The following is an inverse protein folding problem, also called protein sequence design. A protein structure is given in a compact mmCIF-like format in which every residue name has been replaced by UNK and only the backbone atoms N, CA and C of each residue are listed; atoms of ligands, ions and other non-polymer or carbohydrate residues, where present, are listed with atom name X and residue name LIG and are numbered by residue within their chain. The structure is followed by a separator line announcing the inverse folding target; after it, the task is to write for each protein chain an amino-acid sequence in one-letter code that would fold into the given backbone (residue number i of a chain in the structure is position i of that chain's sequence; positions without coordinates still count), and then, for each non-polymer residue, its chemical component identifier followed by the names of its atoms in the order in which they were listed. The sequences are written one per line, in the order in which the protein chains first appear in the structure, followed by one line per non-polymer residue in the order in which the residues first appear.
data_IF_508172848505
#
_entry.id   IF_508172848505
#
_cell.length_a   1.000
_cell.length_b   1.000
_cell.length_c   1.000
_cell.angle_alpha   90.00
_cell.angle_beta   90.00
_cell.angle_gamma   90.00
#
_symmetry.space_group_name_H-M   'P 1'
#
loop_
_entity.id
_entity.type
_entity.pdbx_description
1 polymer ?
#
# COMPACT_ATOMS: atom_id res chain seq x y z
N UNK A 1 -14.94 19.61 -1.43
CA UNK A 1 -14.20 18.38 -1.25
C UNK A 1 -15.04 17.61 -0.92
N UNK A 2 -15.32 16.36 -1.05
CA UNK A 2 -15.47 14.93 0.25
C UNK A 2 -14.27 14.85 1.17
N UNK A 3 -15.14 14.78 2.41
CA UNK A 3 -14.95 14.51 3.58
C UNK A 3 -14.74 13.06 3.66
N UNK A 4 -13.07 13.21 4.20
CA UNK A 4 -12.33 11.86 3.74
C UNK A 4 -12.35 11.52 5.99
N UNK A 5 -13.32 10.42 6.02
CA UNK A 5 -13.22 9.94 7.39
C UNK A 5 -11.51 9.38 8.14
N UNK A 6 -10.69 9.68 8.38
CA UNK A 6 -9.37 8.40 8.32
C UNK A 6 -8.49 8.99 9.40
N UNK A 7 -6.92 8.75 9.08
CA UNK A 7 -5.98 8.56 9.89
C UNK A 7 -5.00 9.53 9.02
N UNK A 8 -4.46 10.38 10.15
CA UNK A 8 -3.19 11.14 9.41
C UNK A 8 -1.80 11.00 10.54
N UNK A 9 -0.90 10.89 9.94
CA UNK A 9 0.60 10.01 11.06
C UNK A 9 1.17 11.36 11.13
N UNK A 10 0.72 12.37 11.74
CA UNK A 10 1.82 13.50 12.34
C UNK A 10 3.25 13.58 12.46
N UNK A 11 3.92 12.41 13.29
CA UNK A 11 5.04 12.23 13.39
C UNK A 11 5.37 10.67 12.83
N UNK A 12 6.47 10.90 11.94
CA UNK A 12 7.11 10.10 10.88
C UNK A 12 7.25 8.84 11.72
N UNK A 13 7.52 8.67 12.63
CA UNK A 13 7.97 7.22 13.44
C UNK A 13 7.15 6.59 14.09
N UNK A 14 5.71 6.96 13.81
CA UNK A 14 4.67 6.08 14.32
C UNK A 14 4.22 5.61 15.13
N UNK A 15 4.89 6.41 16.51
CA UNK A 15 4.00 6.06 17.87
C UNK A 15 2.65 5.60 18.00
N UNK A 16 3.17 4.25 19.18
CA UNK A 16 2.01 3.48 19.51
C UNK A 16 1.20 2.42 18.44
N UNK A 17 1.84 2.30 16.95
CA UNK A 17 1.44 1.25 16.30
C UNK A 17 2.74 -0.15 16.46
N UNK A 18 2.51 -1.08 16.16
CA UNK A 18 3.35 -2.58 15.85
C UNK A 18 4.19 -2.12 14.85
N UNK A 19 5.77 -2.93 15.02
CA UNK A 19 6.55 -2.91 13.94
C UNK A 19 5.57 -3.10 12.46
N UNK A 20 5.17 -4.49 12.80
CA UNK A 20 4.05 -4.98 11.16
C UNK A 20 3.54 -3.77 10.65
N UNK A 21 2.82 -3.02 11.35
CA UNK A 21 1.58 -2.08 11.15
C UNK A 21 2.47 -0.89 10.30
N UNK A 22 3.76 -0.52 11.24
CA UNK A 22 4.37 0.86 10.51
C UNK A 22 5.24 0.37 9.24
N UNK A 23 5.52 -0.66 9.31
CA UNK A 23 5.83 -1.52 7.37
C UNK A 23 4.72 -1.01 6.71
N UNK A 24 3.83 -1.59 6.68
CA UNK A 24 2.82 -1.66 6.29
C UNK A 24 2.43 0.14 5.43
N UNK A 25 1.97 0.88 6.55
CA UNK A 25 2.01 1.84 6.37
C UNK A 25 3.36 2.70 5.57
N UNK A 26 4.31 2.38 5.86
CA UNK A 26 5.27 3.14 4.86
C UNK A 26 5.52 2.55 3.48
N UNK A 27 5.21 1.00 3.11
CA UNK A 27 5.38 0.48 2.01
C UNK A 27 3.89 1.06 0.92
N UNK A 28 2.88 1.30 2.15
CA UNK A 28 1.59 1.33 1.04
C UNK A 28 2.14 2.95 0.63
N UNK A 29 2.45 3.94 1.44
CA UNK A 29 3.03 5.34 0.92
C UNK A 29 4.15 4.95 0.04
N UNK A 30 4.86 4.43 -0.36
CA UNK A 30 5.56 4.46 -1.44
C UNK A 30 4.93 3.65 -2.80
N UNK A 31 3.66 2.63 -2.78
CA UNK A 31 3.08 2.78 -3.51
C UNK A 31 1.89 3.27 -4.15
N UNK A 32 1.52 4.46 -3.15
CA UNK A 32 0.41 5.96 -4.04
C UNK A 32 1.22 6.72 -4.25
N UNK A 33 2.66 7.02 -3.81
CA UNK A 33 3.56 7.85 -4.43
C UNK A 33 3.79 7.26 -5.90
N UNK A 34 4.31 6.05 -6.05
CA UNK A 34 3.97 5.52 -7.54
C UNK A 34 3.18 4.98 -8.27
N UNK A 35 1.54 4.80 -7.48
CA UNK A 35 0.49 5.27 -8.17
C UNK A 35 0.89 6.57 -8.61
N UNK A 36 0.35 7.68 -7.86
CA UNK A 36 0.55 9.06 -9.01
C UNK A 36 1.40 9.35 -9.79
N UNK A 37 2.73 8.43 -9.82
CA UNK A 37 3.75 8.79 -10.64
C UNK A 37 3.57 8.23 -11.57
N UNK A 38 2.72 7.05 -11.88
CA UNK A 38 2.17 6.61 -13.41
C UNK A 38 0.81 7.03 -14.02
N UNK A 39 0.41 8.29 -13.46
CA UNK A 39 -0.68 8.76 -13.95
C UNK A 39 -0.48 9.65 -15.53
N UNK A 40 -1.06 9.04 -16.77
CA UNK A 40 -1.04 9.65 -17.56
C UNK A 40 -2.07 10.93 -17.18
N UNK A 41 -0.91 12.25 -17.22
CA UNK A 41 -1.24 13.21 -17.39
C UNK A 41 -2.09 13.98 -18.20
N UNK A 42 -1.71 13.46 -19.41
CA UNK A 42 -2.27 13.70 -21.10
C UNK A 42 -3.41 13.73 -20.87
N UNK A 43 -4.01 12.36 -20.90
CA UNK A 43 -5.23 11.29 -20.96
C UNK A 43 -6.46 12.09 -19.74
N UNK A 44 -5.58 12.67 -18.71
CA UNK A 44 -7.01 12.78 -17.53
C UNK A 44 -6.60 14.68 -17.93
N UNK A 45 -6.27 15.16 -19.04
CA UNK A 45 -6.30 16.53 -19.31
C UNK A 45 -5.54 17.40 -18.20
N UNK A 46 -4.38 17.04 -17.50
CA UNK A 46 -3.58 18.13 -16.69
C UNK A 46 -2.15 17.93 -17.77
N UNK A 47 -2.33 17.51 -18.77
CA UNK A 47 -1.16 17.96 -19.82
C UNK A 47 -0.47 19.64 -19.68
N UNK A 48 -0.95 20.13 -19.88
CA UNK A 48 -0.55 22.04 -19.70
C UNK A 48 -0.53 22.30 -18.23
N UNK A 49 -0.79 21.70 -17.02
CA UNK A 49 -0.83 21.75 -15.56
C UNK A 49 0.71 22.82 -15.25
N UNK A 50 1.47 22.49 -15.95
CA UNK A 50 2.80 22.90 -15.46
C UNK A 50 4.12 22.67 -16.55
N UNK A 51 5.27 23.46 -16.65
CA UNK A 51 6.62 23.11 -17.55
C UNK A 51 6.75 21.98 -17.00
N UNK A 52 7.25 20.96 -18.07
CA UNK A 52 7.60 19.53 -17.74
C UNK A 52 9.50 19.16 -17.81
N UNK A 53 9.93 20.22 -18.31
CA UNK A 53 11.24 20.11 -18.70
C UNK A 53 12.61 21.18 -17.90
N UNK A 54 13.56 20.30 -17.45
CA UNK A 54 14.20 20.78 -16.33
C UNK A 54 13.41 21.64 -15.38
N UNK A 55 12.79 20.63 -14.84
CA UNK A 55 12.10 20.72 -13.54
C UNK A 55 13.46 21.30 -12.37
N UNK A 56 14.14 20.61 -12.29
CA UNK A 56 15.54 20.45 -11.26
C UNK A 56 16.24 21.79 -11.22
N UNK A 57 16.53 21.70 -12.93
CA UNK A 57 17.17 23.09 -13.04
C UNK A 57 16.26 24.35 -12.62
N UNK A 58 15.06 24.39 -12.82
CA UNK A 58 14.51 25.76 -12.43
C UNK A 58 13.87 26.02 -10.65
N UNK A 59 14.06 24.98 -10.58
CA UNK A 59 13.81 24.57 -8.71
C UNK A 59 15.50 25.00 -7.91
N UNK A 60 16.32 25.00 -8.51
CA UNK A 60 17.69 25.52 -8.10
C UNK A 60 17.43 26.49 -8.26
N UNK A 61 17.37 27.36 -9.15
CA UNK A 61 17.53 28.40 -9.45
C UNK A 61 16.12 29.91 -8.95
N UNK A 62 15.07 29.27 -8.97
CA UNK A 62 14.10 30.01 -7.98
C UNK A 62 14.28 30.06 -6.82
N UNK A 63 14.88 28.73 -5.85
CA UNK A 63 15.08 28.78 -4.68
C UNK A 63 16.32 29.72 -4.36
N UNK A 64 17.39 29.61 -4.98
CA UNK A 64 18.62 30.56 -4.96
C UNK A 64 18.25 31.85 -5.18
N UNK A 65 17.19 32.44 -6.36
CA UNK A 65 16.47 34.26 -6.00
C UNK A 65 15.99 34.41 -4.91
N UNK A 66 15.07 33.19 -4.09
CA UNK A 66 14.00 33.39 -3.11
C UNK A 66 14.94 33.47 -1.99
N UNK A 67 16.24 32.88 -1.90
CA UNK A 67 17.02 32.62 -0.54
C UNK A 67 17.68 34.00 -0.35
N UNK A 68 18.43 34.51 -1.75
CA UNK A 68 19.04 35.93 -2.13
C UNK A 68 18.19 37.23 -1.72
N UNK A 69 17.02 37.36 -1.90
CA UNK A 69 16.27 38.07 -1.71
C UNK A 69 16.16 37.80 -0.37
N UNK A 70 15.94 36.65 0.14
CA UNK A 70 15.41 36.58 2.03
C UNK A 70 16.81 36.97 3.03
N UNK A 71 18.29 36.94 2.28
CA UNK A 71 19.59 36.98 3.10
C UNK A 71 20.12 38.30 2.80
N UNK A 72 19.76 39.89 1.81
CA UNK A 72 20.15 40.92 0.90
C UNK A 72 20.46 42.03 1.96
N UNK A 73 20.03 41.59 3.24
CA UNK A 73 19.89 42.35 4.64
C UNK A 73 20.70 42.44 5.58
N UNK A 74 21.48 43.77 6.18
CA UNK A 74 22.09 43.26 7.16
C UNK A 74 21.71 42.54 8.36
N UNK A 75 19.92 42.45 8.43
CA UNK A 75 19.57 41.82 9.47
C UNK A 75 19.48 40.53 9.76
N UNK A 76 20.09 39.54 8.55
CA UNK A 76 20.01 37.98 8.53
C UNK A 76 21.03 38.23 7.10
N UNK A 77 22.37 38.00 7.73
CA UNK A 77 23.42 37.57 6.80
C UNK A 77 23.22 36.36 6.44
N UNK A 78 23.57 36.77 4.52
CA UNK A 78 23.96 35.15 4.30
C UNK A 78 24.88 34.19 4.31
N UNK A 79 24.52 32.99 4.16
CA UNK A 79 25.05 31.95 4.93
C UNK A 79 26.03 31.30 3.36
N UNK A 80 27.50 31.50 3.48
CA UNK A 80 28.14 31.34 2.13
C UNK A 80 27.90 29.96 1.90
N UNK A 81 27.73 29.19 2.82
CA UNK A 81 27.90 27.77 2.44
C UNK A 81 26.29 27.51 1.86
N UNK A 82 24.99 27.91 2.01
CA UNK A 82 23.86 28.19 1.17
C UNK A 82 24.20 28.83 -0.32
N UNK A 83 25.10 29.40 -0.85
CA UNK A 83 25.31 29.44 -1.99
C UNK A 83 25.91 29.05 -2.70
N UNK A 84 27.27 28.31 -2.15
CA UNK A 84 27.82 27.27 -2.27
C UNK A 84 27.13 25.95 -2.92
N UNK A 85 25.84 25.76 -2.24
CA UNK A 85 25.44 24.46 -2.03
C UNK A 85 24.52 25.10 -3.40
N UNK A 86 23.91 26.12 -3.60
CA UNK A 86 23.47 26.49 -4.75
C UNK A 86 24.17 26.31 -6.38
N UNK A 87 25.24 26.20 -5.89
CA UNK A 87 26.77 26.63 -7.30
C UNK A 87 26.44 24.91 -7.68
N UNK A 88 26.96 23.95 -6.62
CA UNK A 88 26.79 22.62 -6.57
C UNK A 88 25.74 22.23 -7.13
N UNK A 89 24.23 22.41 -6.52
CA UNK A 89 23.33 21.83 -6.95
C UNK A 89 22.89 22.07 -8.67
N UNK A 90 23.52 23.39 -9.24
CA UNK A 90 23.38 23.69 -10.99
C UNK A 90 24.60 23.09 -11.59
N UNK A 91 25.64 22.70 -10.93
CA UNK A 91 27.02 21.66 -11.59
C UNK A 91 26.57 20.23 -11.58
N UNK A 92 25.47 19.77 -10.44
CA UNK A 92 25.46 18.48 -10.48
C UNK A 92 24.06 18.13 -10.90
N UNK A 93 23.10 18.88 -11.97
CA UNK A 93 21.55 18.25 -12.28
C UNK A 93 21.84 17.19 -13.13
N UNK A 94 20.91 16.27 -12.67
CA UNK A 94 21.05 15.11 -13.64
C UNK A 94 20.49 15.14 -15.07
N UNK A 95 20.83 14.45 -15.61
CA UNK A 95 20.52 14.52 -17.16
C UNK A 95 19.02 14.66 -18.02
N UNK A 96 18.53 13.62 -17.02
CA UNK A 96 17.01 12.82 -17.46
C UNK A 96 15.83 14.39 -17.03
N UNK A 97 16.73 15.54 -16.16
CA UNK A 97 15.53 16.49 -15.92
C UNK A 97 15.04 17.06 -16.74
N UNK A 98 15.53 16.92 -18.27
CA UNK A 98 15.63 17.31 -19.51
C UNK A 98 14.43 17.16 -19.82
N UNK A 99 13.73 15.85 -19.80
CA UNK A 99 12.85 15.00 -20.03
C UNK A 99 11.09 15.10 -19.27
N UNK A 100 11.70 15.46 -17.95
CA UNK A 100 10.79 15.84 -16.60
C UNK A 100 9.17 14.98 -17.43
N UNK A 101 9.09 13.94 -16.40
CA UNK A 101 7.58 13.11 -16.86
C UNK A 101 6.81 13.22 -15.16
N UNK A 102 5.50 13.49 -15.27
CA UNK A 102 4.07 13.37 -14.75
C UNK A 102 4.06 14.38 -13.78
N UNK A 103 3.27 14.06 -12.81
CA UNK A 103 2.79 15.19 -12.09
C UNK A 103 3.95 14.84 -11.22
N UNK A 104 3.91 16.00 -10.13
CA UNK A 104 4.64 16.15 -8.90
C UNK A 104 3.66 17.17 -7.77
N UNK A 105 3.62 16.37 -6.93
CA UNK A 105 2.47 16.93 -5.57
C UNK A 105 3.35 18.15 -5.32
N UNK A 106 4.75 18.13 -4.57
CA UNK A 106 5.47 19.11 -4.53
C UNK A 106 5.29 19.47 -3.09
N UNK A 107 4.85 18.53 -1.93
CA UNK A 107 5.02 18.52 -0.98
C UNK A 107 4.51 17.11 -0.13
N UNK A 108 4.82 16.18 -1.19
CA UNK A 108 4.47 14.49 -0.70
C UNK A 108 4.78 14.19 0.12
N UNK A 109 4.34 13.84 1.82
CA UNK A 109 5.02 13.36 3.20
C UNK A 109 3.84 12.93 3.84
N UNK A 110 4.28 11.69 4.86
CA UNK A 110 3.26 10.80 5.44
C UNK A 110 1.98 11.33 6.16
N UNK A 111 2.35 13.06 6.70
CA UNK A 111 1.48 13.34 7.03
C UNK A 111 0.51 14.16 6.33
N UNK A 112 0.54 14.50 4.86
CA UNK A 112 0.02 14.55 4.05
C UNK A 112 -1.19 13.71 3.25
N UNK A 113 -0.91 12.55 4.27
CA UNK A 113 -1.39 11.14 3.40
C UNK A 113 -2.82 10.83 4.56
N UNK A 114 -3.73 10.74 3.76
CA UNK A 114 -5.32 10.15 4.90
C UNK A 114 -5.35 8.50 4.65
N UNK A 115 -5.14 8.03 5.76
CA UNK A 115 -5.15 6.97 5.62
C UNK A 115 -6.62 6.45 6.19
N UNK A 116 -7.51 4.76 5.67
CA UNK A 116 -8.26 4.60 6.13
C UNK A 116 -8.47 4.25 7.77
N UNK A 117 -9.66 4.39 8.57
CA UNK A 117 -9.81 4.69 10.13
C UNK A 117 -9.44 3.52 10.63
N UNK A 118 -9.14 2.10 10.13
CA UNK A 118 -8.90 0.55 10.90
C UNK A 118 -7.53 0.24 9.70
N UNK A 119 -7.70 0.01 8.76
CA UNK A 119 -7.06 -0.41 7.69
C UNK A 119 -5.54 0.52 7.23
N UNK A 120 -4.67 -0.49 7.33
CA UNK A 120 -3.53 0.54 6.19
C UNK A 120 -3.29 0.55 4.73
N UNK A 121 -4.32 1.10 4.61
CA UNK A 121 -4.39 1.70 3.16
C UNK A 121 -4.78 2.86 3.45
N UNK A 122 -4.17 3.94 2.19
CA UNK A 122 -5.00 4.74 1.99
C UNK A 122 -5.42 5.75 1.35
N UNK A 123 -6.05 6.65 1.36
CA UNK A 123 -7.92 6.68 0.81
C UNK A 123 -7.28 8.12 0.45
N UNK A 124 -6.94 9.27 0.38
CA UNK A 124 -6.51 10.44 -0.15
C UNK A 124 -5.32 11.01 0.16
N UNK A 125 -4.89 12.13 -0.75
CA UNK A 125 -3.39 13.00 -0.75
C UNK A 125 -4.21 14.40 -0.43
N UNK A 126 -3.76 14.91 0.83
CA UNK A 126 -4.06 16.56 1.05
C UNK A 126 -2.53 17.22 0.27
N UNK A 127 -2.77 18.68 0.82
CA UNK A 127 -2.22 19.99 0.32
C UNK A 127 -1.57 19.85 -1.13
N UNK A 128 -2.40 19.92 -2.34
CA UNK A 128 -1.88 19.61 -3.54
C UNK A 128 -1.12 21.50 -3.95
N UNK A 129 -1.05 22.24 -3.52
CA UNK A 129 -1.30 23.36 -3.51
C UNK A 129 0.34 24.17 -4.37
N UNK A 130 1.36 23.33 -4.23
CA UNK A 130 2.88 23.32 -4.47
C UNK A 130 2.88 21.88 -6.20
N UNK A 131 1.86 21.43 -6.28
CA UNK A 131 1.68 20.49 -7.21
C UNK A 131 1.82 21.18 -8.74
N UNK A 132 2.34 20.15 -9.74
CA UNK A 132 3.02 20.99 -10.78
C UNK A 132 3.62 19.78 -11.60
N UNK A 133 3.91 19.96 -13.19
CA UNK A 133 4.46 18.87 -13.93
C UNK A 133 5.91 19.01 -13.62
N UNK A 134 6.80 18.07 -13.44
CA UNK A 134 8.46 17.95 -13.40
C UNK A 134 8.78 16.49 -13.04
N UNK A 135 9.99 16.66 -12.62
CA UNK A 135 10.61 15.60 -12.19
C UNK A 135 10.44 14.54 -10.63
N UNK A 136 9.81 13.96 -11.03
CA UNK A 136 9.04 13.05 -9.95
C UNK A 136 10.27 12.33 -9.07
N UNK A 137 11.20 12.28 -9.27
CA UNK A 137 12.30 11.92 -8.05
C UNK A 137 12.23 12.64 -7.00
N UNK A 138 12.26 13.83 -7.59
CA UNK A 138 12.07 15.26 -6.15
C UNK A 138 10.88 15.09 -4.77
N UNK A 139 9.79 14.39 -5.14
CA UNK A 139 8.95 14.14 -4.26
C UNK A 139 9.17 12.93 -3.39
N UNK A 140 10.12 11.71 -4.09
CA UNK A 140 10.79 10.29 -3.02
C UNK A 140 11.56 11.06 -2.50
N UNK A 141 12.35 11.87 -2.87
CA UNK A 141 13.48 12.35 -1.67
C UNK A 141 12.72 13.50 -0.86
N UNK A 142 11.74 14.24 -1.28
CA UNK A 142 11.00 14.64 -0.47
C UNK A 142 10.91 14.02 1.05
N UNK A 143 9.82 12.43 0.14
CA UNK A 143 9.07 11.75 0.88
C UNK A 143 9.89 11.25 1.95
N UNK A 144 11.36 11.31 1.59
CA UNK A 144 12.63 10.73 1.99
C UNK A 144 13.48 11.29 4.04
N UNK A 145 13.12 12.52 3.58
CA UNK A 145 13.75 13.35 4.51
C UNK A 145 13.85 13.01 5.82
N UNK A 146 12.84 12.60 6.81
CA UNK A 146 12.51 11.90 7.44
C UNK A 146 13.86 10.81 7.62
N UNK A 147 14.56 10.13 7.19
CA UNK A 147 15.50 9.13 6.62
C UNK A 147 16.75 10.11 7.49
N UNK A 148 17.04 11.50 6.74
CA UNK A 148 18.34 12.28 6.80
C UNK A 148 18.35 13.39 8.04
N UNK A 149 17.15 14.13 8.44
CA UNK A 149 17.49 15.31 9.33
C UNK A 149 15.62 14.63 10.01
N UNK A 150 15.63 15.32 11.21
CA UNK A 150 14.56 15.06 11.63
C UNK A 150 14.30 17.00 12.42
N UNK A 151 13.05 16.61 11.62
CA UNK A 151 12.46 18.18 11.91
C UNK A 151 11.34 18.08 12.31
N UNK A 152 11.78 18.02 13.39
CA UNK A 152 10.79 18.25 15.29
C UNK A 152 9.99 19.71 15.52
N UNK A 153 8.89 19.92 14.92
CA UNK A 153 8.15 21.25 15.57
C UNK A 153 8.28 21.70 17.11
N UNK A 154 8.37 20.29 17.81
CA UNK A 154 8.57 20.75 19.13
C UNK A 154 9.92 21.70 19.61
N UNK A 155 11.09 20.67 19.26
CA UNK A 155 12.01 20.91 19.77
C UNK A 155 13.03 22.36 18.97
N UNK A 156 12.24 22.82 18.08
CA UNK A 156 13.07 24.08 17.46
C UNK A 156 14.17 23.62 16.83
N UNK A 157 14.78 22.75 16.45
CA UNK A 157 16.12 22.47 16.13
C UNK A 157 15.92 21.19 14.63
N UNK A 158 16.89 21.26 13.82
CA UNK A 158 16.72 20.40 12.93
C UNK A 158 17.96 19.36 13.58
N UNK A 159 17.09 18.05 14.01
CA UNK A 159 17.74 17.25 14.82
C UNK A 159 18.23 15.93 13.77
N UNK A 160 19.39 15.06 14.03
CA UNK A 160 19.86 13.81 13.04
C UNK A 160 18.90 12.94 12.71
N UNK A 161 18.37 12.45 11.65
CA UNK A 161 17.09 11.75 10.91
C UNK A 161 17.60 10.41 10.83
N UNK A 162 16.49 9.18 10.92
CA UNK A 162 16.64 7.97 11.05
C UNK A 162 17.83 7.16 10.68
N UNK A 163 18.47 7.53 10.01
CA UNK A 163 19.92 6.99 9.36
C UNK A 163 20.96 6.97 10.39
N UNK A 164 21.02 8.44 11.05
CA UNK A 164 21.98 8.94 11.95
C UNK A 164 21.82 8.72 13.46
N UNK A 165 20.39 8.27 14.01
CA UNK A 165 20.10 7.60 15.17
C UNK A 165 19.51 6.43 15.53
N UNK A 166 18.65 6.14 14.98
CA UNK A 166 18.07 4.85 14.85
C UNK A 166 17.07 4.92 14.22
N UNK A 167 16.73 4.03 13.50
CA UNK A 167 15.31 3.29 12.31
C UNK A 167 14.31 2.94 13.42
N UNK A 168 13.23 3.78 13.49
CA UNK A 168 12.63 2.67 14.57
C UNK A 168 11.94 1.02 14.14
N UNK A 169 11.57 0.19 14.77
CA UNK A 169 11.41 -0.87 14.44
C UNK A 169 10.34 -1.39 13.90
N UNK A 170 10.63 -1.66 12.45
CA UNK A 170 9.36 -1.73 11.86
C UNK A 170 9.33 -0.67 10.65
N UNK A 171 9.89 0.53 10.66
CA UNK A 171 10.13 1.29 9.55
C UNK A 171 11.21 0.72 8.35
N UNK A 172 11.05 0.78 7.49
CA UNK A 172 11.86 0.03 6.43
C UNK A 172 13.06 1.66 6.62
N UNK A 173 14.29 1.05 5.69
CA UNK A 173 15.31 1.49 5.20
C UNK A 173 15.20 2.61 4.11
N UNK A 174 15.46 3.80 4.32
CA UNK A 174 15.52 4.72 2.59
C UNK A 174 15.80 3.73 1.69
N UNK A 175 16.51 3.06 1.34
CA UNK A 175 17.06 2.21 0.11
C UNK A 175 15.96 0.92 0.45
N UNK A 176 15.22 0.20 1.13
CA UNK A 176 14.21 -0.49 0.85
C UNK A 176 12.93 0.55 0.53
N UNK A 177 12.69 1.85 1.50
CA UNK A 177 11.85 2.34 1.12
C UNK A 177 11.93 2.77 -0.91
N UNK A 178 12.56 3.12 -0.76
CA UNK A 178 13.18 3.51 -2.50
C UNK A 178 13.17 2.72 -3.26
N UNK A 179 13.17 1.30 -3.00
CA UNK A 179 13.11 0.25 -3.89
C UNK A 179 11.94 -0.44 -4.18
N UNK A 180 10.95 -0.11 -2.95
CA UNK A 180 9.71 -0.36 -3.10
C UNK A 180 8.74 0.46 -4.17
N UNK A 181 9.53 2.17 -4.17
CA UNK A 181 8.84 2.91 -5.05
C UNK A 181 9.20 2.65 -6.34
N UNK A 182 10.94 2.35 -6.65
CA UNK A 182 11.26 2.21 -8.02
C UNK A 182 10.62 1.23 -8.59
N UNK A 183 10.17 0.03 -7.92
CA UNK A 183 9.65 -1.44 -8.22
C UNK A 183 8.41 -0.98 -8.62
N UNK A 184 7.69 -0.40 -8.34
CA UNK A 184 5.94 0.19 -7.71
C UNK A 184 5.48 1.35 -9.60
N UNK A 185 6.94 1.91 -9.84
CA UNK A 185 6.84 2.79 -10.51
C UNK A 185 7.39 2.62 -12.07
N UNK A 186 8.05 1.74 -11.98
CA UNK A 186 8.85 0.95 -13.22
C UNK A 186 10.25 2.20 -13.02
N UNK A 187 10.73 3.39 -12.29
CA UNK A 187 11.83 4.16 -12.41
C UNK A 187 13.33 3.09 -12.49
N UNK A 188 13.80 3.69 -12.98
CA UNK A 188 15.51 3.41 -12.50
C UNK A 188 15.58 3.52 -11.04
N UNK A 189 16.72 2.60 -10.74
CA UNK A 189 17.42 2.85 -9.50
C UNK A 189 18.39 4.05 -9.30
N UNK A 190 17.74 5.27 -8.83
CA UNK A 190 18.82 6.48 -8.93
C UNK A 190 20.03 6.82 -8.26
N UNK A 191 20.37 5.56 -7.77
CA UNK A 191 22.12 5.66 -6.71
C UNK A 191 22.67 7.00 -7.38
N UNK A 192 23.26 6.81 -8.40
CA UNK A 192 24.16 7.74 -8.94
C UNK A 192 24.00 9.26 -8.54
N UNK A 193 22.36 9.58 -8.74
CA UNK A 193 21.92 10.63 -8.77
C UNK A 193 21.00 11.33 -7.10
N UNK A 194 21.04 10.25 -6.65
CA UNK A 194 20.23 10.51 -5.68
C UNK A 194 20.91 11.52 -4.19
N UNK A 195 22.02 11.71 -4.02
CA UNK A 195 22.78 12.91 -3.43
C UNK A 195 21.81 14.43 -3.64
N UNK A 196 22.05 14.42 -5.39
CA UNK A 196 21.35 15.60 -6.23
C UNK A 196 20.08 16.12 -5.33
N UNK A 197 19.09 14.83 -5.32
CA UNK A 197 17.93 15.09 -5.26
C UNK A 197 17.60 15.44 -3.32
N UNK A 198 18.16 14.49 -2.53
CA UNK A 198 17.89 14.72 -1.08
C UNK A 198 18.87 16.13 -0.84
N UNK A 199 19.48 16.63 -1.92
CA UNK A 199 20.48 18.12 -1.30
C UNK A 199 19.72 19.10 -1.82
N UNK A 200 18.55 18.82 -2.91
CA UNK A 200 17.94 19.55 -3.61
C UNK A 200 16.33 20.00 -2.57
N UNK A 201 15.93 18.78 -1.95
CA UNK A 201 14.96 19.20 -0.64
C UNK A 201 15.21 19.70 0.57
N UNK A 202 16.69 19.55 0.86
CA UNK A 202 17.39 20.05 2.19
C UNK A 202 17.92 21.68 1.65
N UNK A 203 18.24 21.68 0.39
CA UNK A 203 18.20 23.34 -0.12
C UNK A 203 16.62 24.48 -0.25
N UNK A 204 16.07 23.42 -0.37
CA UNK A 204 14.62 23.85 -0.53
C UNK A 204 13.96 24.09 0.67
N UNK A 205 13.89 23.63 1.75
CA UNK A 205 13.73 23.67 2.93
C UNK A 205 14.12 24.55 3.78
N UNK A 206 15.46 24.96 3.36
CA UNK A 206 16.85 25.92 3.80
C UNK A 206 16.56 27.43 3.63
N UNK A 207 15.79 27.42 1.96
CA UNK A 207 15.28 28.83 1.46
C UNK A 207 14.09 28.99 1.98
N UNK A 208 13.04 27.91 2.22
CA UNK A 208 11.92 28.18 2.97
C UNK A 208 11.88 29.20 4.42
N UNK A 209 12.54 28.51 5.03
CA UNK A 209 12.62 28.99 6.62
C UNK A 209 13.91 30.25 6.52
N UNK A 210 14.72 30.25 6.05
CA UNK A 210 15.60 31.68 5.60
C UNK A 210 14.42 32.86 4.92
N UNK A 211 13.14 32.55 4.44
CA UNK A 211 12.33 33.63 4.30
C UNK A 211 11.40 33.36 4.97
N UNK A 212 10.78 32.61 6.03
CA UNK A 212 10.29 32.59 6.86
C UNK A 212 10.62 33.74 8.64
N UNK A 213 12.11 33.18 8.44
CA UNK A 213 12.85 34.37 9.55
C UNK A 213 12.91 35.74 9.08
N UNK A 214 13.23 35.77 7.45
CA UNK A 214 13.22 37.07 6.87
C UNK A 214 12.14 37.86 7.39
N UNK A 215 10.80 37.24 7.28
CA UNK A 215 9.45 38.10 7.41
C UNK A 215 9.28 38.24 8.64
N UNK A 216 9.61 37.18 9.70
CA UNK A 216 9.74 37.43 11.40
C UNK A 216 10.39 38.64 11.46
N UNK A 217 11.46 38.54 11.43
CA UNK A 217 12.57 40.14 11.12
C UNK A 217 11.33 41.52 10.82
N UNK A 218 10.93 41.37 10.59
CA UNK A 218 10.25 42.42 9.48
C UNK A 218 9.16 42.70 10.18
N UNK A 219 8.54 41.83 11.79
CA UNK A 219 7.51 41.56 12.35
C UNK A 219 5.79 40.94 11.47
N UNK A 220 6.11 40.52 10.34
CA UNK A 220 5.35 40.09 9.47
C UNK A 220 5.28 38.34 9.44
N UNK A 221 5.31 37.98 10.34
CA UNK A 221 5.31 36.23 10.24
C UNK A 221 4.09 35.71 10.63
N UNK A 222 3.24 34.74 10.04
CA UNK A 222 1.95 34.29 10.55
C UNK A 222 2.26 33.22 11.70
N UNK A 223 3.70 32.76 11.85
CA UNK A 223 3.69 31.97 13.30
C UNK A 223 3.94 32.57 14.34
N UNK A 224 4.51 33.60 14.35
CA UNK A 224 4.82 34.59 15.51
C UNK A 224 6.07 34.00 16.25
N UNK A 225 6.47 33.55 17.58
CA UNK A 225 7.37 33.16 18.19
C UNK A 225 8.00 32.02 17.37
N UNK A 226 6.97 31.13 17.11
CA UNK A 226 7.64 29.94 16.25
C UNK A 226 8.84 29.86 15.42
N UNK A 227 8.76 31.20 14.10
CA UNK A 227 9.05 31.19 13.21
C UNK A 227 10.47 31.97 13.77
N UNK A 228 10.65 32.69 15.13
CA UNK A 228 12.12 33.04 15.50
C UNK A 228 13.47 32.08 15.22
N UNK A 229 13.24 30.98 15.45
CA UNK A 229 14.44 29.79 15.32
C UNK A 229 14.35 29.49 13.96
N UNK A 230 13.76 29.94 13.25
CA UNK A 230 13.67 29.38 11.32
C UNK A 230 14.85 29.58 10.62
N UNK A 231 15.13 31.02 10.93
CA UNK A 231 17.23 31.38 10.51
C UNK A 231 18.00 30.33 11.32
N UNK A 232 18.01 29.72 12.43
CA UNK A 232 19.15 28.84 12.43
C UNK A 232 18.48 27.39 11.79
N UNK A 233 17.44 26.62 11.77
CA UNK A 233 17.12 25.70 10.97
C UNK A 233 17.33 25.48 9.81
N UNK A 234 17.12 26.80 9.00
CA UNK A 234 17.84 27.41 7.78
C UNK A 234 19.19 27.06 7.52
N UNK A 235 20.08 27.17 8.71
CA UNK A 235 21.81 26.68 8.47
C UNK A 235 21.80 25.11 8.76
N UNK A 236 21.04 24.42 9.83
CA UNK A 236 20.88 23.44 9.90
C UNK A 236 21.14 22.39 8.82
N UNK A 237 19.94 23.14 8.28
CA UNK A 237 19.58 22.19 6.81
C UNK A 237 20.82 22.52 6.39
N UNK A 238 21.34 23.18 5.53
CA UNK A 238 22.12 23.21 4.66
C UNK A 238 23.42 22.69 5.29
N UNK A 239 24.20 22.44 7.02
CA UNK A 239 25.16 21.60 7.34
C UNK A 239 24.74 20.38 7.07
N UNK A 240 23.46 19.90 7.08
CA UNK A 240 23.22 18.76 7.13
C UNK A 240 23.05 18.25 5.55
N UNK A 241 23.03 19.19 4.76
CA UNK A 241 23.06 19.05 2.69
C UNK A 241 24.50 18.72 2.75
N UNK A 242 25.33 19.36 3.38
CA UNK A 242 26.60 19.63 3.20
C UNK A 242 27.65 17.93 3.43
N UNK A 243 27.23 18.19 4.78
CA UNK A 243 27.47 16.31 5.48
C UNK A 243 26.69 15.11 5.09
N UNK A 244 25.68 15.72 4.18
CA UNK A 244 24.88 14.38 3.07
C UNK A 244 25.98 14.12 2.21
N UNK A 245 25.91 15.04 1.00
CA UNK A 245 26.83 15.60 -0.13
C UNK A 245 28.32 14.48 0.18
N UNK A 246 28.55 14.67 1.47
CA UNK A 246 30.70 14.14 2.15
C UNK A 246 30.27 13.17 2.03
N UNK A 247 29.30 12.23 2.37
CA UNK A 247 28.85 10.67 2.40
C UNK A 247 29.41 9.95 1.10
N UNK A 248 30.71 9.53 1.75
CA UNK A 248 31.14 8.53 0.39
C UNK A 248 30.04 7.35 -0.49
N UNK A 249 29.10 6.95 0.26
CA UNK A 249 27.69 6.55 -0.40
C UNK A 249 27.01 6.64 0.15
N UNK A 250 25.27 6.84 -0.28
CA UNK A 250 24.06 7.17 0.28
C UNK A 250 23.54 6.61 -0.25
N UNK A 251 23.43 5.23 -1.14
CA UNK A 251 22.45 4.21 -1.88
C UNK A 251 23.69 3.34 -2.03
N UNK A 252 23.33 2.18 -1.26
CA UNK A 252 23.42 1.14 -2.39
C UNK A 252 23.77 1.11 -4.15
N UNK A 253 25.04 0.52 -5.06
CA UNK A 253 24.73 0.44 -6.20
C UNK A 253 23.48 -0.16 -6.95
N UNK A 254 22.89 -0.59 -6.52
CA UNK A 254 21.76 -1.82 -6.64
C UNK A 254 20.76 -1.68 -5.46
N UNK A 255 19.36 -1.64 -6.14
CA UNK A 255 18.44 -1.53 -4.73
C UNK A 255 18.72 -3.14 -3.74
N UNK A 256 18.73 -2.62 -2.80
CA UNK A 256 18.69 -3.59 -2.06
C UNK A 256 18.03 -4.74 -2.39
N UNK A 257 18.42 -6.18 -2.32
CA UNK A 257 17.40 -7.12 -2.83
C UNK A 257 16.30 -7.21 -1.41
N UNK A 258 14.82 -7.32 -1.63
CA UNK A 258 14.24 -6.94 -0.78
C UNK A 258 14.09 -7.58 0.29
N UNK A 259 14.74 -7.15 1.51
CA UNK A 259 15.29 -7.58 2.43
C UNK A 259 14.32 -8.21 2.99
N UNK A 260 14.84 -9.79 2.75
CA UNK A 260 14.44 -10.91 3.18
C UNK A 260 14.69 -11.48 4.73
N UNK A 261 13.82 -10.26 5.39
CA UNK A 261 13.75 -10.64 6.63
C UNK A 261 12.32 -11.03 6.70
N UNK A 262 12.29 -12.66 6.92
CA UNK A 262 11.72 -13.25 7.62
C UNK A 262 10.02 -13.89 6.61
N UNK A 263 9.94 -13.02 5.58
CA UNK A 263 8.88 -13.76 4.77
C UNK A 263 9.25 -14.91 3.99
N UNK A 264 10.58 -15.36 4.04
CA UNK A 264 11.13 -16.10 3.21
C UNK A 264 11.33 -17.28 3.80
N UNK A 265 11.10 -17.58 5.14
CA UNK A 265 10.83 -19.18 5.75
C UNK A 265 9.36 -19.54 5.15
N UNK A 266 8.77 -18.97 4.07
CA UNK A 266 7.39 -19.68 4.07
C UNK A 266 7.36 -19.56 2.48
N UNK A 267 7.85 -18.83 1.86
CA UNK A 267 7.71 -19.30 0.70
C UNK A 267 9.33 -19.27 -0.35
N UNK A 268 9.79 -20.52 -1.39
CA UNK A 268 10.97 -20.49 -1.38
C UNK A 268 11.03 -20.37 -3.02
N UNK A 269 12.03 -19.13 -3.28
CA UNK A 269 12.67 -20.04 -4.73
C UNK A 269 12.38 -19.01 -5.94
N UNK A 270 12.48 -17.87 -6.71
CA UNK A 270 12.63 -18.50 -8.01
C UNK A 270 13.27 -16.39 -8.54
N UNK A 271 14.10 -16.86 -9.36
CA UNK A 271 14.81 -15.80 -10.60
C UNK A 271 13.88 -14.37 -11.01
N UNK A 272 14.17 -13.16 -11.28
CA UNK A 272 15.12 -12.59 -12.41
C UNK A 272 14.07 -12.26 -13.26
N UNK A 273 12.51 -11.75 -13.26
CA UNK A 273 11.65 -12.03 -14.42
C UNK A 273 10.50 -10.81 -13.83
N UNK A 274 10.11 -10.48 -12.75
CA UNK A 274 8.83 -10.00 -12.14
C UNK A 274 7.75 -10.18 -12.61
N UNK A 275 7.61 -12.26 -12.71
CA UNK A 275 6.82 -12.95 -13.08
C UNK A 275 6.20 -13.93 -11.77
N UNK A 276 5.22 -13.43 -11.28
CA UNK A 276 4.91 -14.29 -9.84
C UNK A 276 5.89 -15.97 -10.30
N UNK A 277 6.32 -16.42 -9.35
CA UNK A 277 6.98 -17.97 -9.57
C UNK A 277 6.28 -18.23 -8.23
N UNK A 278 5.49 -19.07 -8.60
CA UNK A 278 4.92 -19.58 -7.89
C UNK A 278 5.63 -20.72 -6.74
N UNK A 279 5.51 -21.39 -5.63
CA UNK A 279 6.22 -21.66 -4.50
C UNK A 279 5.71 -23.26 -4.80
N UNK A 280 6.75 -24.05 -4.71
CA UNK A 280 6.51 -25.41 -4.78
C UNK A 280 5.28 -25.91 -4.12
N UNK A 281 4.73 -25.84 -3.58
CA UNK A 281 3.37 -25.81 -2.73
C UNK A 281 2.33 -25.73 -3.92
N UNK A 282 2.50 -24.47 -4.27
CA UNK A 282 1.53 -23.78 -4.98
C UNK A 282 1.67 -24.60 -6.33
N UNK A 283 2.77 -25.25 -7.38
CA UNK A 283 2.76 -25.56 -8.23
C UNK A 283 2.64 -27.07 -7.88
N UNK A 284 2.46 -27.82 -6.79
CA UNK A 284 1.89 -29.09 -6.28
C UNK A 284 0.51 -28.97 -6.72
N UNK A 285 -0.04 -27.91 -5.72
CA UNK A 285 -1.78 -27.78 -6.08
C UNK A 285 -2.17 -27.35 -7.08
N UNK A 286 -1.70 -26.54 -7.88
CA UNK A 286 -1.81 -26.50 -9.72
C UNK A 286 -1.70 -27.59 -10.54
N UNK A 287 -0.59 -29.17 -9.87
CA UNK A 287 -0.02 -29.66 -11.42
C UNK A 287 -1.60 -30.47 -10.67
N UNK A 288 -2.25 -30.74 -9.37
CA UNK A 288 -3.10 -31.66 -8.90
C UNK A 288 -4.47 -30.91 -9.55
N UNK A 289 -4.56 -29.73 -9.35
CA UNK A 289 -5.60 -29.15 -9.95
C UNK A 289 -5.62 -29.45 -11.83
N UNK A 290 -4.93 -28.65 -12.16
CA UNK A 290 -4.55 -29.36 -13.51
C UNK A 290 -5.23 -30.59 -13.80
N UNK A 291 -4.60 -31.78 -13.62
CA UNK A 291 -4.78 -33.21 -13.46
C UNK A 291 -6.56 -33.25 -13.11
N UNK A 292 -6.74 -32.81 -11.83
CA UNK A 292 -8.66 -33.08 -11.70
C UNK A 292 -9.38 -32.35 -12.39
N UNK A 293 -8.80 -31.31 -13.00
CA UNK A 293 -9.64 -30.60 -14.15
C UNK A 293 -9.64 -31.79 -15.50
N UNK A 294 -8.59 -31.98 -16.06
CA UNK A 294 -8.97 -33.09 -17.06
C UNK A 294 -9.55 -34.57 -17.23
N UNK A 295 -9.28 -35.11 -15.63
CA UNK A 295 -9.09 -36.70 -15.07
C UNK A 295 -10.96 -36.53 -15.30
N UNK A 296 -11.35 -35.33 -14.46
CA UNK A 296 -12.73 -35.09 -13.53
C UNK A 296 -13.74 -34.15 -14.10
N UNK A 297 -13.32 -33.41 -14.50
CA UNK A 297 -14.26 -31.70 -14.63
C UNK A 297 -14.33 -32.09 -16.12
N UNK A 298 -13.68 -31.72 -16.74
CA UNK A 298 -13.87 -31.87 -18.80
C UNK A 298 -14.63 -33.01 -18.90
N UNK A 299 -14.74 -33.90 -18.51
CA UNK A 299 -15.68 -35.13 -19.04
C UNK A 299 -17.01 -34.94 -18.80
N UNK A 300 -17.44 -34.25 -17.59
CA UNK A 300 -18.45 -34.19 -16.96
C UNK A 300 -19.02 -32.98 -17.50
N UNK A 301 -18.05 -32.00 -18.06
CA UNK A 301 -19.06 -30.83 -18.20
C UNK A 301 -20.60 -30.70 -19.11
N UNK A 302 -20.33 -31.64 -20.22
CA UNK A 302 -21.35 -32.09 -21.31
C UNK A 302 -22.49 -32.12 -20.66
N UNK A 303 -22.57 -33.07 -19.20
CA UNK A 303 -23.52 -33.78 -18.24
C UNK A 303 -24.03 -32.52 -17.34
N UNK A 304 -23.25 -31.62 -16.66
CA UNK A 304 -23.54 -30.50 -16.63
C UNK A 304 -24.33 -29.42 -17.09
N UNK A 305 -23.77 -29.25 -18.05
CA UNK A 305 -24.61 -28.57 -19.02
C UNK A 305 -26.28 -29.08 -19.71
N UNK A 306 -26.19 -30.46 -19.63
CA UNK A 306 -27.72 -31.17 -19.47
C UNK A 306 -28.27 -30.71 -18.55
N UNK A 307 -27.93 -31.20 -17.28
CA UNK A 307 -28.87 -31.03 -16.07
C UNK A 307 -29.35 -29.37 -15.86
N UNK A 308 -28.36 -28.09 -16.12
CA UNK A 308 -28.43 -26.88 -16.12
C UNK A 308 -29.76 -26.54 -17.20
N UNK A 309 -29.68 -27.36 -18.41
CA UNK A 309 -30.78 -27.02 -19.59
C UNK A 309 -32.13 -27.89 -18.98
N UNK A 310 -32.02 -28.45 -18.20
CA UNK A 310 -33.46 -29.20 -17.93
C UNK A 310 -34.04 -28.60 -16.98
N UNK A 311 -35.51 -29.56 -16.63
CA UNK A 311 -36.39 -28.74 -15.50
C UNK A 311 -36.02 -29.08 -13.95
N UNK A 312 -35.15 -29.76 -14.58
CA UNK A 312 -33.79 -30.04 -12.64
C UNK A 312 -33.01 -29.13 -12.67
N UNK A 313 -33.00 -27.79 -13.48
CA UNK A 313 -31.46 -26.95 -13.12
C UNK A 313 -31.02 -26.68 -11.66
N UNK A 314 -32.14 -26.66 -10.88
CA UNK A 314 -31.63 -25.77 -9.18
C UNK A 314 -31.60 -27.28 -8.89
N UNK A 315 -31.50 -28.55 -8.75
CA UNK A 315 -30.70 -29.39 -8.08
C UNK A 315 -29.17 -29.88 -8.42
N UNK A 316 -28.31 -30.46 -7.15
CA UNK A 316 -27.04 -30.53 -7.73
C UNK A 316 -26.81 -32.31 -8.72
N UNK A 317 -26.15 -32.16 -8.91
CA UNK A 317 -26.20 -33.46 -9.71
C UNK A 317 -25.14 -34.09 -8.66
N UNK A 318 -25.70 -35.80 -8.70
CA UNK A 318 -25.32 -36.61 -7.79
C UNK A 318 -23.64 -36.85 -7.65
N UNK A 319 -22.82 -37.10 -9.30
CA UNK A 319 -21.89 -37.01 -9.79
C UNK A 319 -20.67 -35.66 -8.93
N UNK A 320 -21.93 -34.76 -9.18
CA UNK A 320 -21.10 -33.18 -8.06
C UNK A 320 -20.46 -33.75 -6.88
N UNK A 321 -21.99 -34.29 -6.01
CA UNK A 321 -21.28 -34.60 -4.60
C UNK A 321 -20.06 -35.29 -4.70
N UNK A 322 -19.82 -36.52 -5.76
CA UNK A 322 -18.43 -37.64 -5.79
C UNK A 322 -17.36 -36.74 -5.84
N UNK A 323 -17.35 -35.62 -6.09
CA UNK A 323 -16.26 -35.13 -7.31
C UNK A 323 -15.84 -33.85 -6.20
N UNK A 324 -16.87 -33.39 -5.29
CA UNK A 324 -16.70 -32.35 -4.23
C UNK A 324 -15.87 -33.33 -2.75
N UNK A 325 -16.31 -34.82 -2.63
CA UNK A 325 -15.32 -35.78 -1.94
C UNK A 325 -14.84 -36.16 -2.25
N UNK A 326 -14.25 -36.27 -3.48
CA UNK A 326 -12.67 -36.48 -4.21
C UNK A 326 -12.04 -35.18 -3.80
N UNK A 327 -12.19 -34.09 -4.43
CA UNK A 327 -11.76 -32.65 -4.42
C UNK A 327 -10.83 -32.36 -3.28
N UNK A 328 -12.15 -32.53 -1.80
CA UNK A 328 -11.72 -32.56 -0.55
C UNK A 328 -10.41 -33.44 -0.30
N UNK A 329 -10.16 -34.73 -0.55
CA UNK A 329 -9.32 -36.17 -0.46
C UNK A 329 -8.22 -35.43 -1.08
N UNK A 330 -8.14 -34.85 -2.01
CA UNK A 330 -7.31 -34.12 -3.01
C UNK A 330 -6.64 -32.45 -2.56
N UNK A 331 -7.16 -32.08 -1.26
CA UNK A 331 -7.85 -30.64 -1.09
C UNK A 331 -6.65 -29.89 -1.69
N UNK A 332 -7.29 -29.07 -2.81
CA UNK A 332 -8.33 -28.73 -3.49
C UNK A 332 -9.35 -28.67 -2.86
N UNK A 333 -9.89 -28.04 -1.91
CA UNK A 333 -11.26 -27.87 -1.27
C UNK A 333 -10.54 -26.21 -0.30
N UNK A 334 -11.57 -25.42 -0.37
CA UNK A 334 -11.72 -24.17 0.22
C UNK A 334 -10.11 -23.47 -0.23
N UNK A 335 -9.72 -23.36 -1.31
CA UNK A 335 -8.73 -22.75 -1.66
C UNK A 335 -8.22 -21.28 -1.76
N UNK A 336 -9.41 -21.02 -1.22
CA UNK A 336 -9.90 -19.13 -1.27
C UNK A 336 -9.95 -18.58 -0.09
N UNK A 337 -9.62 -19.41 0.89
CA UNK A 337 -9.34 -18.72 2.24
C UNK A 337 -8.19 -18.59 2.86
N UNK A 338 -7.73 -17.34 2.91
CA UNK A 338 -6.52 -16.35 3.30
C UNK A 338 -5.73 -17.19 4.34
N UNK A 339 -4.49 -17.41 4.47
CA UNK A 339 -3.32 -17.75 5.34
C UNK A 339 -4.56 -17.13 7.08
N UNK A 340 -4.19 -15.43 7.08
CA UNK A 340 -4.95 -14.76 8.27
C UNK A 340 -6.41 -15.06 8.63
N UNK A 341 -7.20 -15.50 7.86
CA UNK A 341 -8.64 -15.78 8.01
C UNK A 341 -8.46 -17.41 8.09
N UNK A 342 -8.11 -18.08 7.86
CA UNK A 342 -7.84 -19.36 8.55
C UNK A 342 -6.74 -19.25 9.66
N UNK A 343 -6.38 -18.65 10.10
CA UNK A 343 -5.59 -18.64 11.79
C UNK A 343 -6.74 -17.93 12.68
N UNK A 344 -7.73 -16.73 12.51
CA UNK A 344 -8.94 -16.21 12.94
C UNK A 344 -9.78 -17.34 13.02
N UNK A 345 -10.06 -18.17 12.07
CA UNK A 345 -11.40 -18.65 12.23
C UNK A 345 -10.89 -20.04 13.24
N UNK A 346 -9.29 -20.56 13.27
CA UNK A 346 -9.03 -21.39 14.01
C UNK A 346 -8.90 -20.74 15.58
N UNK A 347 -8.65 -19.84 15.97
CA UNK A 347 -8.83 -19.29 17.30
C UNK A 347 -9.86 -18.92 17.13
N UNK A 348 -10.77 -18.62 16.90
CA UNK A 348 -12.88 -17.87 17.14
C UNK A 348 -13.49 -19.29 17.31
N UNK A 349 -12.75 -20.76 16.31
CA UNK A 349 -13.85 -22.28 16.78
C UNK A 349 -13.09 -23.02 17.15
N UNK A 350 -11.38 -23.04 17.51
CA UNK A 350 -10.83 -24.10 18.44
C UNK A 350 -9.96 -23.64 18.79
N UNK A 351 -10.18 -22.49 20.00
CA UNK A 351 -9.53 -22.27 20.91
C UNK A 351 -9.08 -23.40 22.23
N UNK A 352 -7.98 -23.35 22.44
CA UNK A 352 -7.41 -24.64 23.95
C UNK A 352 -8.47 -25.18 25.04
N UNK A 353 -9.35 -24.10 25.29
CA UNK A 353 -10.33 -24.00 26.24
C UNK A 353 -11.44 -24.80 25.95
N UNK A 354 -11.86 -25.18 24.91
CA UNK A 354 -13.37 -26.03 24.91
C UNK A 354 -12.84 -27.17 23.62
N UNK A 355 -12.13 -27.99 23.87
CA UNK A 355 -12.10 -29.46 23.21
C UNK A 355 -13.36 -29.64 22.86
N UNK A 356 -14.24 -29.62 21.75
CA UNK A 356 -14.95 -30.56 20.70
C UNK A 356 -13.82 -31.32 20.62
N UNK A 357 -13.76 -32.35 21.37
CA UNK A 357 -12.71 -33.85 20.77
C UNK A 357 -12.77 -34.30 19.66
N UNK A 358 -12.29 -33.60 18.56
CA UNK A 358 -12.62 -33.71 16.83
C UNK A 358 -11.16 -34.04 16.34
N UNK A 359 -11.12 -35.16 15.81
CA UNK A 359 -9.56 -35.87 15.36
C UNK A 359 -9.20 -34.68 13.97
N UNK A 360 -8.74 -33.45 14.33
CA UNK A 360 -7.81 -33.14 13.04
C UNK A 360 -8.72 -33.07 11.86
N UNK A 361 -10.20 -33.10 12.07
CA UNK A 361 -10.80 -33.30 10.46
C UNK A 361 -11.06 -31.88 10.28
N UNK A 362 -11.14 -30.51 11.19
CA UNK A 362 -11.68 -29.44 11.09
C UNK A 362 -10.88 -28.16 10.18
N UNK A 363 -9.05 -29.08 10.51
CA UNK A 363 -8.20 -28.50 9.97
C UNK A 363 -8.36 -28.26 8.11
N UNK A 364 -9.02 -29.95 7.54
CA UNK A 364 -9.17 -29.74 6.34
C UNK A 364 -10.18 -28.55 6.08
N UNK A 365 -10.98 -28.15 6.32
CA UNK A 365 -11.63 -26.93 5.92
C UNK A 365 -11.25 -25.58 6.04
N UNK A 366 -10.14 -25.48 6.63
CA UNK A 366 -10.04 -24.08 6.69
C UNK A 366 -8.74 -23.46 5.35
N UNK A 367 -8.90 -24.76 4.06
CA UNK A 367 -8.53 -24.14 2.78
C UNK A 367 -6.72 -24.63 3.02
N UNK A 368 -5.85 -24.31 1.74
CA UNK A 368 -4.59 -24.61 1.62
C UNK A 368 -3.91 -23.62 2.30
N UNK A 369 -4.53 -22.19 3.40
CA UNK A 369 -3.48 -21.35 3.28
C UNK A 369 -2.37 -20.44 2.66
N UNK A 370 -3.11 -20.30 1.44
CA UNK A 370 -3.05 -19.27 0.56
C UNK A 370 -2.84 -17.79 0.61
N UNK A 371 -1.59 -17.04 -0.18
CA UNK A 371 -1.96 -15.13 -0.44
C UNK A 371 -2.99 -15.05 -1.61
N UNK A 372 -3.29 -14.38 -1.83
CA UNK A 372 -4.73 -13.67 -2.61
C UNK A 372 -4.10 -13.90 -3.58
N UNK A 373 -2.05 -13.77 -4.01
CA UNK A 373 -1.96 -14.05 -5.69
C UNK A 373 -1.90 -15.11 -5.46
N UNK A 374 -1.20 -15.94 -4.66
CA UNK A 374 -1.65 -17.43 -4.97
C UNK A 374 -2.63 -18.34 -5.55
N UNK A 375 -3.46 -17.73 -4.67
CA UNK A 375 -5.51 -18.33 -4.97
C UNK A 375 -5.55 -18.02 -6.48
N UNK A 376 -5.24 -16.50 -6.51
CA UNK A 376 -5.42 -15.88 -7.81
C UNK A 376 -4.86 -16.88 -8.89
N UNK A 377 -3.35 -17.51 -8.70
CA UNK A 377 -2.73 -18.05 -10.33
C UNK A 377 -3.58 -19.52 -10.54
N UNK A 378 -4.30 -19.82 -8.90
CA UNK A 378 -4.97 -21.46 -9.27
C UNK A 378 -6.71 -21.22 -10.05
N UNK A 379 -6.75 -19.57 -9.44
CA UNK A 379 -8.32 -19.21 -9.99
C UNK A 379 -8.22 -18.96 -11.43
N UNK A 380 -7.05 -18.82 -12.30
CA UNK A 380 -6.78 -19.44 -13.98
C UNK A 380 -7.04 -20.42 -14.29
N UNK A 381 -6.75 -21.62 -13.42
CA UNK A 381 -7.04 -23.02 -13.90
C UNK A 381 -8.41 -22.93 -13.85
N UNK A 382 -9.32 -23.07 -12.37
CA UNK A 382 -10.47 -23.38 -11.77
C UNK A 382 -11.58 -22.48 -13.17
N UNK A 383 -11.29 -21.34 -13.71
CA UNK A 383 -12.19 -20.30 -14.33
C UNK A 383 -12.53 -20.99 -15.63
N UNK A 384 -11.50 -22.17 -16.37
CA UNK A 384 -11.64 -22.54 -17.16
C UNK A 384 -12.93 -23.22 -17.37
N UNK A 385 -13.58 -23.47 -16.64
CA UNK A 385 -14.79 -24.33 -16.42
C UNK A 385 -15.61 -23.44 -15.19
N UNK A 386 -16.82 -23.60 -15.82
CA UNK A 386 -18.18 -22.62 -15.11
C UNK A 386 -18.45 -23.42 -13.97
N UNK A 387 -18.23 -24.89 -13.98
CA UNK A 387 -18.64 -25.90 -13.31
C UNK A 387 -17.59 -26.21 -11.96
N UNK A 388 -16.25 -25.88 -12.49
CA UNK A 388 -15.07 -26.17 -11.43
C UNK A 388 -15.50 -25.07 -9.66
N UNK A 389 -15.31 -24.21 -9.93
CA UNK A 389 -15.11 -23.37 -9.26
C UNK A 389 -15.89 -24.11 -7.80
N UNK A 390 -17.40 -24.39 -8.32
CA UNK A 390 -18.31 -25.20 -7.26
C UNK A 390 -18.05 -26.81 -6.43
N UNK A 391 -17.12 -27.23 -7.53
CA UNK A 391 -16.33 -28.81 -6.99
C UNK A 391 -15.44 -28.29 -5.71
N UNK A 392 -14.75 -27.16 -6.02
CA UNK A 392 -13.67 -26.98 -5.16
C UNK A 392 -13.98 -25.85 -3.99
N UNK A 393 -15.10 -25.71 -3.80
CA UNK A 393 -15.71 -25.11 -2.94
C UNK A 393 -16.02 -23.65 -2.97
N UNK A 394 -14.93 -22.73 -3.96
CA UNK A 394 -14.67 -21.85 -4.46
C UNK A 394 -15.69 -20.85 -5.12
N UNK A 395 -16.88 -21.26 -5.55
CA UNK A 395 -18.04 -20.32 -6.24
C UNK A 395 -18.64 -19.60 -5.52
N UNK A 396 -18.92 -18.65 -6.57
CA UNK A 396 -19.91 -17.05 -5.76
C UNK A 396 -21.38 -17.67 -6.23
N UNK A 397 -22.30 -17.18 -5.08
CA UNK A 397 -21.91 -16.52 -4.04
C UNK A 397 -21.18 -16.95 -3.04
N UNK A 398 -20.91 -17.93 -2.74
CA UNK A 398 -20.51 -18.61 -1.28
C UNK A 398 -19.27 -18.33 -0.50
N UNK A 399 -18.64 -18.08 -1.51
CA UNK A 399 -17.30 -17.69 -0.99
C UNK A 399 -17.23 -16.18 -0.64
N UNK A 400 -18.17 -14.98 -0.84
CA UNK A 400 -18.19 -14.00 -0.12
C UNK A 400 -18.96 -14.20 0.69
N UNK A 401 -20.19 -14.71 1.04
CA UNK A 401 -20.79 -15.23 2.00
C UNK A 401 -19.96 -15.50 3.19
N UNK A 402 -19.44 -16.87 3.09
CA UNK A 402 -18.22 -17.05 3.53
C UNK A 402 -17.30 -16.11 4.48
N UNK A 403 -17.19 -15.16 3.68
CA UNK A 403 -15.87 -14.13 3.99
C UNK A 403 -16.21 -12.92 4.74
N UNK A 404 -17.87 -13.00 4.84
CA UNK A 404 -18.64 -12.09 5.72
C UNK A 404 -18.80 -12.35 6.53
N UNK A 405 -19.28 -13.93 7.04
CA UNK A 405 -19.31 -14.60 8.52
C UNK A 405 -17.77 -14.88 9.28
N UNK A 406 -16.58 -15.14 8.15
CA UNK A 406 -15.40 -15.08 8.14
C UNK A 406 -14.77 -13.79 8.91
N UNK A 407 -14.73 -12.76 8.74
CA UNK A 407 -14.80 -11.39 9.03
C UNK A 407 -15.59 -10.85 10.43
N UNK A 408 -16.76 -10.76 10.12
CA UNK A 408 -17.87 -10.14 11.01
C UNK A 408 -19.26 -10.87 12.17
N UNK A 409 -18.73 -12.88 11.63
CA UNK A 409 -19.72 -13.63 12.47
C UNK A 409 -19.55 -13.41 13.96
N UNK A 410 -20.67 -13.59 14.56
CA UNK A 410 -19.53 -13.94 16.30
C UNK A 410 -20.10 -15.47 16.09
N UNK A 411 -19.57 -15.76 17.57
CA UNK A 411 -19.61 -17.44 17.56
C UNK A 411 -20.50 -18.40 17.30
N UNK A 412 -21.92 -17.74 17.52
CA UNK A 412 -22.93 -18.78 17.73
C UNK A 412 -23.01 -18.73 15.53
N UNK A 413 -23.04 -17.55 15.04
CA UNK A 413 -23.28 -17.26 13.76
C UNK A 413 -22.49 -18.30 13.00
N UNK A 414 -20.92 -18.65 13.41
CA UNK A 414 -20.12 -19.20 12.71
C UNK A 414 -20.27 -20.50 12.68
N UNK A 415 -20.69 -20.85 13.99
CA UNK A 415 -21.05 -22.62 13.65
C UNK A 415 -22.17 -22.72 13.29
N UNK A 416 -22.96 -22.13 13.23
CA UNK A 416 -24.64 -21.98 12.74
C UNK A 416 -24.26 -21.98 11.03
N UNK A 417 -23.35 -20.80 10.46
CA UNK A 417 -23.44 -21.03 9.39
C UNK A 417 -22.48 -21.03 8.44
N UNK A 418 -21.34 -21.05 9.10
CA UNK A 418 -19.93 -20.72 8.76
C UNK A 418 -19.54 -22.22 8.26
N UNK A 419 -19.37 -22.47 9.37
CA UNK A 419 -19.41 -24.28 9.51
C UNK A 419 -19.95 -25.08 8.51
N UNK A 420 -20.94 -25.21 8.39
CA UNK A 420 -21.96 -26.08 7.12
C UNK A 420 -21.51 -25.62 5.69
N UNK A 421 -20.99 -24.25 5.65
CA UNK A 421 -20.60 -24.04 4.06
C UNK A 421 -19.63 -24.53 4.01
N UNK A 422 -18.42 -24.05 4.63
CA UNK A 422 -16.80 -24.42 4.82
C UNK A 422 -16.73 -26.31 4.41
N UNK A 423 -17.84 -27.11 4.89
CA UNK A 423 -18.24 -28.36 4.74
C UNK A 423 -18.82 -28.63 3.48
N UNK A 424 -19.17 -27.54 2.84
CA UNK A 424 -20.15 -27.60 1.14
C UNK A 424 -21.42 -28.23 1.63
N UNK A 425 -22.06 -28.09 2.95
CA UNK A 425 -23.31 -29.23 3.26
C UNK A 425 -24.22 -28.08 3.00
N UNK A 426 -24.29 -26.98 3.16
CA UNK A 426 -25.40 -26.02 2.19
C UNK A 426 -25.01 -24.73 1.71
N UNK A 427 -25.92 -24.11 0.66
CA UNK A 427 -25.45 -23.01 0.22
C UNK A 427 -26.17 -21.78 0.17
N UNK A 428 -25.51 -20.67 -0.17
CA UNK A 428 -26.04 -19.05 0.30
C UNK A 428 -26.42 -18.32 -0.77
N UNK A 429 -27.48 -17.87 -0.29
CA UNK A 429 -27.66 -16.35 -1.78
C UNK A 429 -27.40 -14.97 -0.50
N UNK A 430 -26.69 -14.13 -1.81
CA UNK A 430 -26.84 -12.76 -1.40
C UNK A 430 -27.85 -11.83 -2.24
N UNK A 431 -28.74 -11.16 -1.03
CA UNK A 431 -29.95 -10.36 -1.79
C UNK A 431 -29.51 -8.87 -1.10
N UNK A 432 -29.15 -8.08 -2.44
CA UNK A 432 -29.22 -6.50 -2.49
C UNK A 432 -29.19 -5.58 -2.90
N UNK A 433 -29.73 -6.85 -4.71
CA UNK A 433 -30.51 -5.88 -5.29
C UNK A 433 -31.81 -5.36 -5.58
N UNK A 434 -32.33 -4.65 -5.50
CA UNK A 434 -34.02 -4.40 -5.68
C UNK A 434 -34.32 -4.15 -6.77
N UNK A 435 -35.57 -5.04 -7.57
CA UNK A 435 -36.09 -4.18 -8.71
C UNK A 435 -36.65 -3.31 -8.93
N UNK A 436 -36.81 -2.16 -7.64
CA UNK A 436 -37.54 -1.03 -8.11
C UNK A 436 -36.91 -0.28 -8.04
N UNK A 437 -35.39 0.16 -7.69
CA UNK A 437 -34.90 1.08 -7.44
C UNK A 437 -33.33 0.98 -8.16
N UNK A 438 -32.45 2.01 -8.03
CA UNK A 438 -31.25 1.89 -8.78
C UNK A 438 -29.97 1.36 -7.59
N UNK A 439 -30.07 -0.02 -7.64
CA UNK A 439 -29.28 -0.58 -6.64
C UNK A 439 -27.84 -0.54 -7.20
N UNK A 440 -27.52 0.05 -8.15
CA UNK A 440 -25.93 0.19 -7.79
C UNK A 440 -25.68 1.65 -7.30
N UNK A 441 -26.27 2.05 -6.96
CA UNK A 441 -25.92 2.94 -5.86
C UNK A 441 -26.68 2.32 -4.26
N UNK A 442 -25.48 2.16 -3.44
CA UNK A 442 -26.50 0.83 -2.16
C UNK A 442 -27.25 2.03 -1.63
N UNK A 443 -27.45 3.30 -1.25
CA UNK A 443 -28.15 4.36 -0.76
C UNK A 443 -29.64 4.70 -1.40
N UNK A 444 -29.89 4.24 -3.07
CA UNK A 444 -31.08 3.88 -2.91
C UNK A 444 -31.91 2.40 -2.43
N UNK A 445 -31.10 1.59 -1.20
CA UNK A 445 -31.75 0.16 -1.16
C UNK A 445 -32.67 1.07 -0.18
N UNK A 446 -34.25 0.40 -0.46
CA UNK A 446 -35.31 0.34 0.42
C UNK A 446 -36.18 -0.93 1.44
N UNK A 447 -35.32 -1.94 1.22
CA UNK A 447 -35.90 -2.83 2.37
C UNK A 447 -35.72 -2.09 3.56
N UNK A 448 -36.92 -2.24 4.30
CA UNK A 448 -36.86 -1.87 5.75
C UNK A 448 -36.85 -3.33 6.61
N UNK A 449 -35.45 -3.12 7.71
CA UNK A 449 -35.42 -3.51 8.45
C UNK A 449 -35.85 -2.39 10.17
N UNK A 450 -36.24 -3.02 9.99
CA UNK A 450 -36.71 -2.19 11.94
C UNK A 450 -36.59 -3.22 13.38
N UNK A 451 -35.58 -2.16 13.77
CA UNK A 451 -35.50 -3.33 15.69
C UNK A 451 -36.90 -2.91 16.54
N UNK A 452 -37.07 -4.01 16.82
CA UNK A 452 -38.19 -3.78 18.03
C UNK A 452 -37.36 -4.39 19.44
N UNK A 453 -37.41 -3.83 20.14
CA UNK A 453 -36.80 -4.13 21.36
C UNK A 453 -37.32 -5.16 22.28
N UNK A 454 -36.70 -6.70 22.38
CA UNK A 454 -37.42 -7.59 24.16
C UNK A 454 -37.00 -6.63 24.78
N UNK A 455 -38.56 -6.53 25.39
CA UNK A 455 -38.33 -5.96 26.86
C UNK A 455 -38.25 -7.38 28.06
N UNK A 456 -37.55 -7.75 28.55
CA UNK A 456 -37.12 -8.77 29.49
C UNK A 456 -38.18 -8.54 30.54
N UNK A 457 -39.11 -8.69 30.62
CA UNK A 457 -40.10 -8.11 31.95
C UNK A 457 -39.34 -8.99 33.30
#
# INVERSE_FOLDING_TARGET
MEFLEGRIFIDPKLPGLAPERREAIYRETARVLAALHSVDVDAIGLGKYGRRNNYCKRQVERWTKQYIASTGDSRYPSNPKMLELAHWLQQHIPSEDSSGEGIVHGDFRIDNVVFHPIEDRVIGILDWELSTLGNQMTDVAYSCLAYIVDINHENQQVGKGFELTRIPEGIPSQAEYLAEYCSASGKPWPAAVWKFHISLAMFRGAAIYAGVYSRWLMGNASGGERARNTGKQANDLVDSAWAYIARKAVLPNHPPDPIARDYTKQFGGGNESGRFVPSEKVLKLRNRLVKFMEDHIYPMENEFYKLAQSSSRWTVHPEEESLKELAKKEGLWNLWIPFDSAERAKKLLFDESNRMDTNGEHDQFLGAGLSNLEYGYLCEIMGRSVWAPQVFNCGAPDTGNMEVLLRYGNKEQLLQWLVPLLQGKIRSGFAMTEPQVASSDATNIECSIKRRGFVHH
#
